data_IF_856104211413
#
_entry.id   IF_856104211413
#
_cell.length_a   1.000
_cell.length_b   1.000
_cell.length_c   1.000
_cell.angle_alpha   90.00
_cell.angle_beta   90.00
_cell.angle_gamma   90.00
#
_symmetry.space_group_name_H-M   'P 1'
#
loop_
_entity.id
_entity.type
_entity.pdbx_description
1 polymer ?
#
# COMPACT_ATOMS: atom_id res chain seq x y z
N UNK A 1 -9.77 7.67 3.09
CA UNK A 1 -9.47 6.96 1.84
C UNK A 1 -9.24 7.79 0.45
N UNK A 2 -8.56 7.30 0.11
CA UNK A 2 -8.10 8.06 -1.15
C UNK A 2 -8.58 7.37 -2.52
N UNK A 3 -9.16 7.77 -3.44
CA UNK A 3 -9.48 7.17 -5.07
C UNK A 3 -8.20 6.66 -5.60
N UNK A 4 -8.46 6.14 -6.90
CA UNK A 4 -7.23 5.91 -7.32
C UNK A 4 -6.83 7.30 -8.20
N UNK A 5 -7.64 8.10 -8.47
CA UNK A 5 -7.23 9.40 -9.10
C UNK A 5 -6.70 10.83 -8.24
N UNK A 6 -6.99 10.26 -7.09
CA UNK A 6 -6.97 11.14 -6.14
C UNK A 6 -5.37 10.54 -5.21
N UNK A 7 -5.17 9.41 -5.38
CA UNK A 7 -3.51 8.36 -4.83
C UNK A 7 -2.70 9.15 -6.74
N UNK A 8 -3.46 8.88 -7.51
CA UNK A 8 -2.17 9.77 -8.63
C UNK A 8 -2.13 11.19 -9.17
N UNK A 9 -2.97 12.11 -8.46
CA UNK A 9 -2.52 13.23 -8.50
C UNK A 9 -1.21 13.56 -7.02
N UNK A 10 -1.76 12.69 -6.02
CA UNK A 10 -0.52 12.78 -5.30
C UNK A 10 0.30 12.20 -5.23
N UNK A 11 0.90 11.33 -6.19
CA UNK A 11 2.06 10.84 -6.62
C UNK A 11 2.24 9.25 -5.48
N UNK A 12 1.27 9.07 -5.08
CA UNK A 12 1.34 7.58 -4.61
C UNK A 12 1.14 6.48 -5.47
N UNK A 13 0.92 6.72 -6.29
CA UNK A 13 0.93 5.82 -7.37
C UNK A 13 0.84 6.21 -8.99
N UNK A 14 1.67 5.58 -9.99
CA UNK A 14 1.96 5.95 -10.73
C UNK A 14 1.11 6.24 -12.05
N UNK A 15 -0.39 5.85 -12.41
CA UNK A 15 -1.16 6.14 -12.73
C UNK A 15 -2.52 5.51 -12.58
N UNK A 16 -3.92 6.02 -12.20
CA UNK A 16 -5.23 5.58 -12.71
C UNK A 16 -5.52 4.98 -13.74
N UNK A 17 -6.16 3.94 -13.96
CA UNK A 17 -6.66 3.47 -15.25
C UNK A 17 -7.79 2.71 -15.24
N UNK A 18 -8.58 3.15 -16.45
CA UNK A 18 -10.26 2.03 -16.65
C UNK A 18 -10.02 1.07 -15.98
N UNK A 19 -10.76 0.15 -15.29
CA UNK A 19 -10.82 -0.93 -14.64
C UNK A 19 -11.12 -2.08 -15.92
N UNK A 20 -11.98 -1.61 -16.91
CA UNK A 20 -11.75 -2.25 -18.07
C UNK A 20 -10.62 -2.65 -18.96
N UNK A 21 -9.53 -1.98 -18.63
CA UNK A 21 -8.67 -1.61 -19.61
C UNK A 21 -6.85 -2.26 -18.59
N UNK A 22 -6.91 -2.03 -17.40
CA UNK A 22 -6.11 -2.65 -16.69
C UNK A 22 -5.10 -3.42 -16.38
N UNK A 23 -6.11 -4.36 -16.67
CA UNK A 23 -5.30 -5.78 -17.16
C UNK A 23 -4.59 -5.96 -18.61
N UNK A 24 -4.63 -5.39 -19.48
CA UNK A 24 -3.97 -4.89 -20.89
C UNK A 24 -3.37 -4.29 -20.47
N UNK A 25 -3.51 -2.90 -20.28
CA UNK A 25 -2.41 -2.02 -19.99
C UNK A 25 -0.94 -2.53 -19.00
N UNK A 26 -1.41 -3.18 -18.04
CA UNK A 26 -0.33 -4.24 -17.52
C UNK A 26 0.65 -5.12 -18.25
N UNK A 27 -0.49 -5.83 -18.87
CA UNK A 27 0.11 -7.30 -19.34
C UNK A 27 1.21 -6.46 -20.75
N UNK A 28 0.48 -5.42 -21.44
CA UNK A 28 1.48 -4.82 -22.34
C UNK A 28 2.81 -3.94 -22.06
N UNK A 29 2.49 -3.33 -20.95
CA UNK A 29 3.87 -2.97 -19.77
C UNK A 29 5.22 -3.65 -19.54
N UNK A 30 4.51 -4.56 -18.50
CA UNK A 30 5.51 -6.44 -18.63
C UNK A 30 5.77 -6.34 -19.89
N UNK A 31 5.59 -6.87 -20.75
CA UNK A 31 5.91 -7.29 -22.17
C UNK A 31 6.78 -6.83 -22.59
N UNK A 32 6.30 -5.07 -23.00
CA UNK A 32 7.23 -4.24 -23.31
C UNK A 32 8.67 -4.15 -22.78
N UNK A 33 8.54 -4.42 -21.37
CA UNK A 33 9.91 -3.96 -20.31
C UNK A 33 10.26 -5.58 -20.61
N UNK A 34 10.10 -6.51 -20.67
CA UNK A 34 10.79 -8.03 -20.57
C UNK A 34 11.67 -8.24 -22.22
N UNK A 35 10.98 -7.96 -22.84
CA UNK A 35 11.98 -7.69 -24.39
C UNK A 35 12.75 -6.61 -24.72
N UNK A 36 13.27 -5.71 -23.61
CA UNK A 36 14.25 -5.34 -23.97
C UNK A 36 15.25 -5.81 -23.86
N UNK A 37 16.55 -5.26 -24.37
CA UNK A 37 18.07 -6.21 -24.49
C UNK A 37 18.31 -6.19 -23.10
N UNK A 38 19.29 -7.37 -23.25
CA UNK A 38 19.73 -7.81 -21.81
C UNK A 38 20.73 -6.33 -21.20
N UNK A 39 20.88 -6.26 -19.98
CA UNK A 39 21.79 -5.33 -19.37
C UNK A 39 20.65 -4.39 -19.23
N UNK A 40 19.98 -3.98 -19.87
CA UNK A 40 19.06 -2.73 -20.02
C UNK A 40 18.53 -2.38 -18.64
N UNK A 41 17.92 -2.84 -18.40
CA UNK A 41 17.04 -3.14 -17.00
C UNK A 41 18.06 -2.77 -15.86
N UNK A 42 18.93 -3.82 -15.55
CA UNK A 42 20.17 -3.67 -14.62
C UNK A 42 20.83 -2.30 -14.33
N UNK A 43 21.43 -1.74 -15.90
CA UNK A 43 21.58 -0.46 -16.10
C UNK A 43 21.06 0.72 -15.97
N UNK A 44 19.74 0.39 -16.40
CA UNK A 44 18.59 1.95 -15.43
C UNK A 44 18.29 1.76 -13.90
N UNK A 45 18.22 0.26 -13.48
CA UNK A 45 18.43 0.51 -11.84
C UNK A 45 19.59 1.05 -11.31
N UNK A 46 20.61 0.91 -11.69
CA UNK A 46 22.18 1.01 -11.18
C UNK A 46 22.10 2.59 -11.54
N UNK A 47 21.72 3.72 -12.26
CA UNK A 47 21.61 4.86 -12.54
C UNK A 47 20.60 5.69 -11.78
N UNK A 48 19.04 4.95 -11.56
CA UNK A 48 18.16 5.31 -10.58
C UNK A 48 17.84 4.00 -9.31
N UNK A 49 18.80 4.63 -8.52
CA UNK A 49 19.12 3.36 -7.12
C UNK A 49 18.18 3.96 -6.07
N UNK A 50 17.54 3.28 -5.65
CA UNK A 50 16.31 3.52 -4.48
C UNK A 50 17.21 4.39 -3.09
N UNK A 51 16.10 4.88 -2.95
CA UNK A 51 16.47 6.10 -1.82
C UNK A 51 16.69 5.12 -0.71
N UNK A 52 17.71 5.39 0.00
CA UNK A 52 17.64 4.17 1.24
C UNK A 52 17.38 5.19 2.83
N UNK A 53 16.26 5.50 3.63
CA UNK A 53 16.47 5.80 4.66
C UNK A 53 16.04 5.07 5.61
N UNK A 54 17.25 4.08 5.97
CA UNK A 54 17.34 2.90 6.85
C UNK A 54 17.02 3.78 8.72
N UNK A 55 17.09 4.90 8.82
CA UNK A 55 16.75 5.52 10.20
C UNK A 55 15.64 6.10 10.10
N UNK A 56 14.79 6.21 9.22
CA UNK A 56 13.38 6.39 9.06
C UNK A 56 12.87 5.70 9.30
N UNK A 57 13.53 3.77 8.33
CA UNK A 57 12.44 2.97 8.87
C UNK A 57 12.33 2.16 10.27
N UNK A 58 13.56 2.83 10.87
CA UNK A 58 13.81 2.00 12.28
C UNK A 58 12.99 3.47 13.04
N UNK A 59 12.59 4.41 13.07
CA UNK A 59 12.05 5.38 13.45
C UNK A 59 10.80 5.06 13.98
N UNK A 60 9.69 4.86 12.32
CA UNK A 60 8.53 4.63 11.88
C UNK A 60 8.34 3.32 12.93
N UNK A 61 9.34 2.05 12.76
CA UNK A 61 9.23 0.94 13.44
C UNK A 61 9.39 1.33 15.50
N UNK A 62 10.33 1.92 15.62
CA UNK A 62 9.77 2.14 17.15
C UNK A 62 8.85 2.65 17.70
N UNK A 63 8.27 3.97 16.77
CA UNK A 63 7.22 4.43 16.80
C UNK A 63 5.90 3.42 17.00
N UNK A 64 5.65 2.51 15.90
CA UNK A 64 5.10 1.50 16.35
C UNK A 64 4.83 0.67 17.06
N UNK A 65 5.94 0.02 17.57
CA UNK A 65 6.40 -0.68 18.38
C UNK A 65 5.70 -0.23 19.99
N UNK A 66 5.94 1.24 19.75
CA UNK A 66 5.87 2.12 21.42
C UNK A 66 4.28 1.78 21.10
N UNK A 67 3.29 1.91 20.35
CA UNK A 67 1.86 1.93 20.54
C UNK A 67 1.16 0.45 20.14
N UNK A 68 1.92 -0.37 19.36
CA UNK A 68 0.86 -1.68 19.04
C UNK A 68 0.88 -2.98 19.79
N UNK A 69 1.89 -2.48 20.96
CA UNK A 69 1.48 -3.83 22.41
C UNK A 69 0.66 -3.13 23.44
N UNK A 70 0.47 -1.68 23.27
CA UNK A 70 -0.59 -0.93 24.32
C UNK A 70 -1.87 -2.03 24.34
N UNK A 71 -2.44 -2.00 25.80
CA UNK A 71 -3.34 -2.66 26.04
C UNK A 71 -4.68 -2.36 25.23
N UNK A 72 -4.62 -0.21 25.20
CA UNK A 72 -6.10 -0.33 24.65
C UNK A 72 -6.14 -0.07 22.85
N UNK A 73 -5.00 -0.44 22.07
CA UNK A 73 -4.75 -1.11 20.83
C UNK A 73 -5.31 -2.30 20.95
N UNK A 74 -4.76 -3.21 21.62
CA UNK A 74 -5.37 -4.75 21.90
C UNK A 74 -6.68 -4.35 21.87
N UNK A 75 -7.50 -4.04 23.06
CA UNK A 75 -9.03 -4.06 23.31
C UNK A 75 -9.33 -3.68 21.92
N UNK A 76 -8.66 -2.46 20.89
CA UNK A 76 -9.56 -1.57 19.52
C UNK A 76 -9.52 -3.05 18.37
N UNK A 77 -8.03 -3.40 18.45
CA UNK A 77 -8.10 -4.28 17.64
C UNK A 77 -8.95 -6.09 17.78
N UNK A 78 -9.58 -6.38 19.00
CA UNK A 78 -10.53 -7.05 19.83
C UNK A 78 -11.92 -6.78 19.42
N UNK A 79 -11.74 -5.73 19.59
CA UNK A 79 -13.24 -5.37 19.28
C UNK A 79 -13.91 -5.03 17.58
N UNK A 80 -12.63 -4.55 17.54
CA UNK A 80 -12.95 -4.30 15.53
C UNK A 80 -13.13 -5.97 15.30
N UNK A 81 -12.55 -6.95 15.15
CA UNK A 81 -12.66 -8.64 14.88
C UNK A 81 -13.89 -8.59 15.27
N UNK A 82 -14.67 -8.44 16.68
CA UNK A 82 -15.95 -8.74 17.08
C UNK A 82 -16.88 -8.05 16.46
N UNK A 83 -16.71 -7.16 15.61
CA UNK A 83 -17.46 -6.40 14.80
C UNK A 83 -17.34 -6.15 13.26
N UNK A 84 -16.79 -7.80 12.90
CA UNK A 84 -16.33 -7.95 11.23
C UNK A 84 -15.17 -7.64 10.47
N UNK A 85 -14.31 -7.12 11.90
CA UNK A 85 -12.87 -6.92 10.93
C UNK A 85 -12.47 -8.36 10.47
N UNK A 86 -11.47 -8.09 9.29
CA UNK A 86 -11.32 -9.37 8.64
C UNK A 86 -12.24 -10.37 8.19
N UNK A 87 -13.52 -9.91 7.71
CA UNK A 87 -14.44 -10.28 6.88
C UNK A 87 -14.54 -9.59 5.57
N UNK A 88 -14.99 -10.00 4.37
CA UNK A 88 -15.16 -9.38 3.26
C UNK A 88 -16.08 -8.55 3.72
N UNK A 89 -17.36 -8.35 4.03
CA UNK A 89 -17.93 -7.49 4.36
C UNK A 89 -17.55 -6.46 5.11
N UNK A 90 -16.52 -6.55 6.32
CA UNK A 90 -16.18 -5.53 7.39
C UNK A 90 -14.89 -5.03 6.67
N UNK A 91 -13.90 -5.50 5.82
CA UNK A 91 -13.41 -4.84 4.97
C UNK A 91 -13.42 -3.72 4.29
N UNK A 92 -14.90 -4.06 3.70
CA UNK A 92 -15.17 -3.02 2.71
C UNK A 92 -15.34 -2.36 3.46
N UNK A 93 -15.70 -1.81 4.38
CA UNK A 93 -16.19 -0.29 5.27
C UNK A 93 -15.14 -0.10 6.48
N UNK A 94 -14.03 -1.17 6.42
CA UNK A 94 -12.59 -1.04 7.48
C UNK A 94 -12.86 0.52 8.63
N UNK A 95 -12.81 1.48 7.55
CA UNK A 95 -12.70 2.88 8.74
C UNK A 95 -13.87 2.99 9.46
N UNK A 96 -15.43 2.51 8.85
CA UNK A 96 -16.31 2.93 9.55
C UNK A 96 -16.62 2.46 11.10
N UNK A 97 -16.25 1.18 11.06
CA UNK A 97 -16.26 0.35 11.77
C UNK A 97 -14.93 0.53 13.31
N UNK A 98 -13.50 1.13 12.45
CA UNK A 98 -13.33 1.32 13.89
C UNK A 98 -13.46 2.88 14.11
N UNK A 99 -14.07 3.83 13.61
CA UNK A 99 -14.27 5.18 13.65
C UNK A 99 -15.72 4.57 14.87
N UNK A 100 -16.38 3.63 14.80
CA UNK A 100 -17.57 3.69 15.43
C UNK A 100 -17.15 2.82 17.06
N UNK A 101 -15.94 2.48 16.77
CA UNK A 101 -15.63 1.64 18.22
C UNK A 101 -14.58 2.71 19.39
N UNK A 102 -15.41 3.91 19.23
CA UNK A 102 -15.28 4.83 20.44
C UNK A 102 -14.57 4.46 21.83
#
# INVERSE_FOLDING_TARGET
>A
MFDAITAEHYGWINRAIPDAEIDTFVDRLAQNIANLPESVIETTKKILPPIRNAEGFQSENDGWASLVYNPETARIMKKAIQNGAQTVEGELKLEEILRALK
#
